data_IF_543056954809
#
_entry.id   IF_543056954809
#
_cell.length_a   1.000
_cell.length_b   1.000
_cell.length_c   1.000
_cell.angle_alpha   90.00
_cell.angle_beta   90.00
_cell.angle_gamma   90.00
#
_symmetry.space_group_name_H-M   'P 1'
#
loop_
_entity.id
_entity.type
_entity.pdbx_description
1 polymer ?
#
# COMPACT_ATOMS: atom_id res chain seq x y z
N UNK A 1 -15.70 -12.51 25.76
CA UNK A 1 -15.29 -12.41 24.18
C UNK A 1 -16.06 -13.32 23.14
N UNK A 2 -17.04 -13.10 22.64
CA UNK A 2 -17.57 -13.74 21.44
C UNK A 2 -16.82 -14.74 20.35
N UNK A 3 -16.81 -15.47 19.97
CA UNK A 3 -16.01 -16.63 19.11
C UNK A 3 -16.56 -15.65 17.42
N UNK A 4 -15.47 -15.17 16.92
CA UNK A 4 -16.01 -14.91 15.77
C UNK A 4 -16.62 -16.27 14.95
N UNK A 5 -17.73 -15.64 14.16
CA UNK A 5 -18.08 -16.68 13.24
C UNK A 5 -17.21 -16.90 11.72
N UNK A 6 -16.27 -17.69 11.60
CA UNK A 6 -15.49 -17.48 10.16
C UNK A 6 -16.35 -18.48 9.18
N UNK A 7 -17.59 -19.38 9.09
CA UNK A 7 -17.72 -20.31 8.59
C UNK A 7 -18.35 -19.80 7.06
N UNK A 8 -18.30 -18.27 6.99
CA UNK A 8 -18.75 -17.84 5.39
C UNK A 8 -17.55 -17.32 4.88
N UNK A 9 -15.92 -17.26 5.85
CA UNK A 9 -15.16 -16.62 5.22
C UNK A 9 -14.39 -17.36 3.74
N UNK A 10 -14.06 -16.64 2.95
CA UNK A 10 -13.59 -17.00 1.43
C UNK A 10 -12.27 -16.28 0.98
N UNK A 11 -11.70 -16.75 0.15
CA UNK A 11 -10.48 -15.86 -0.37
C UNK A 11 -11.02 -15.41 -1.32
N UNK A 12 -10.51 -13.87 -1.66
CA UNK A 12 -10.67 -12.87 -2.31
C UNK A 12 -9.67 -12.03 -2.88
N UNK A 13 -9.85 -11.81 -4.48
CA UNK A 13 -8.74 -10.79 -5.05
C UNK A 13 -8.90 -9.71 -4.80
N UNK A 14 -7.46 -8.90 -4.53
CA UNK A 14 -7.24 -7.29 -4.19
C UNK A 14 -8.05 -6.67 -4.74
N UNK A 15 -8.35 -6.92 -6.61
CA UNK A 15 -9.47 -6.29 -7.37
C UNK A 15 -10.51 -5.99 -7.51
N UNK A 16 -11.18 -6.88 -6.14
CA UNK A 16 -12.50 -6.98 -6.10
C UNK A 16 -12.80 -6.13 -4.97
N UNK A 17 -11.75 -5.65 -3.67
CA UNK A 17 -11.80 -5.36 -2.82
C UNK A 17 -11.37 -3.90 -3.10
N UNK A 18 -10.69 -3.45 -4.14
CA UNK A 18 -9.71 -2.14 -3.69
C UNK A 18 -9.70 -1.45 -5.38
N UNK A 19 -9.75 -0.40 -5.43
CA UNK A 19 -9.47 0.61 -6.19
C UNK A 19 -8.22 0.43 -6.08
N UNK A 20 -6.94 0.41 -6.92
CA UNK A 20 -5.53 0.05 -7.21
C UNK A 20 -5.28 1.06 -8.20
N UNK A 21 -4.61 2.09 -7.43
CA UNK A 21 -3.81 3.37 -8.45
C UNK A 21 -2.12 3.21 -8.25
N UNK A 22 -1.68 4.03 -8.84
CA UNK A 22 -0.28 4.01 -8.75
C UNK A 22 0.07 5.98 -8.40
N UNK A 23 1.15 6.40 -7.80
CA UNK A 23 1.55 7.49 -7.19
C UNK A 23 1.96 7.95 -8.82
N UNK A 24 2.27 9.85 -8.67
CA UNK A 24 2.38 9.93 -9.86
C UNK A 24 3.75 9.55 -9.44
N UNK A 25 4.74 10.28 -10.89
CA UNK A 25 6.81 9.50 -10.88
C UNK A 25 7.13 11.01 -10.55
N UNK A 26 7.77 11.09 -9.40
CA UNK A 26 8.67 11.82 -9.09
C UNK A 26 10.01 11.45 -8.60
N UNK A 27 11.19 13.10 -9.39
CA UNK A 27 12.38 13.03 -8.96
C UNK A 27 12.80 13.23 -7.49
N UNK A 28 12.70 12.41 -6.61
CA UNK A 28 13.36 13.30 -5.23
C UNK A 28 14.07 14.48 -5.08
N UNK A 29 15.45 14.78 -5.97
CA UNK A 29 16.11 15.48 -6.22
C UNK A 29 15.70 17.03 -6.66
N UNK A 30 14.18 16.93 -6.75
CA UNK A 30 13.52 18.32 -7.17
C UNK A 30 12.39 18.84 -5.96
N UNK A 31 12.38 18.26 -4.99
CA UNK A 31 11.74 18.63 -4.18
C UNK A 31 12.87 18.83 -3.11
N UNK A 32 12.10 19.93 -1.72
CA UNK A 32 12.62 20.19 -0.71
C UNK A 32 12.13 19.79 0.51
N UNK A 33 12.72 20.08 1.43
CA UNK A 33 12.39 19.61 2.78
C UNK A 33 10.84 20.50 3.14
N UNK A 34 9.94 19.75 3.53
CA UNK A 34 8.77 20.17 4.26
C UNK A 34 8.26 19.14 5.14
N UNK A 35 6.56 18.80 4.84
CA UNK A 35 6.26 18.32 6.65
C UNK A 35 5.39 16.82 5.83
N UNK A 36 5.13 17.05 4.61
CA UNK A 36 4.30 16.00 4.20
C UNK A 36 5.28 14.78 3.70
N UNK A 37 4.31 14.02 4.58
CA UNK A 37 5.29 12.81 4.42
C UNK A 37 6.05 11.86 2.83
N UNK A 38 6.53 11.58 2.73
CA UNK A 38 7.24 10.82 1.44
C UNK A 38 7.46 9.21 1.24
N UNK A 39 6.05 8.40 1.12
CA UNK A 39 5.98 7.03 1.15
C UNK A 39 6.64 6.33 0.23
N UNK A 40 7.46 5.02 0.06
CA UNK A 40 8.39 4.82 -0.85
C UNK A 40 8.11 3.16 -0.35
N UNK A 41 9.17 2.15 -1.03
CA UNK A 41 8.76 1.08 -0.91
C UNK A 41 9.63 0.18 0.27
N UNK A 42 9.87 1.12 0.97
CA UNK A 42 10.50 0.19 2.44
C UNK A 42 9.55 -0.16 3.49
N UNK A 43 10.55 -1.25 4.23
CA UNK A 43 9.68 -1.98 5.15
C UNK A 43 9.30 -1.66 6.44
N UNK A 44 10.16 -0.62 6.57
CA UNK A 44 9.94 0.19 7.78
C UNK A 44 8.99 1.18 8.03
N UNK A 45 8.94 2.00 9.29
CA UNK A 45 8.59 3.39 9.36
C UNK A 45 7.47 3.92 8.47
N UNK A 46 6.47 3.06 8.16
CA UNK A 46 5.22 3.16 7.78
C UNK A 46 5.63 3.42 5.71
N UNK A 47 6.58 2.85 5.82
CA UNK A 47 7.04 3.51 4.16
C UNK A 47 7.52 4.85 4.16
N UNK A 48 7.62 5.90 5.01
CA UNK A 48 8.15 6.79 5.18
C UNK A 48 9.32 7.13 5.40
N UNK A 49 10.17 7.64 4.36
CA UNK A 49 11.49 7.48 4.20
C UNK A 49 12.05 9.18 4.34
N UNK A 50 11.42 10.37 3.78
CA UNK A 50 11.57 11.77 4.28
C UNK A 50 10.57 12.38 4.33
N UNK A 51 10.24 13.72 4.80
CA UNK A 51 9.14 15.10 4.58
C UNK A 51 9.84 15.87 3.63
N UNK A 52 8.70 16.40 2.81
CA UNK A 52 8.67 17.30 1.65
C UNK A 52 7.91 18.10 1.37
N UNK A 53 8.29 19.03 0.82
CA UNK A 53 6.93 20.24 0.32
C UNK A 53 6.60 20.15 -0.70
N UNK A 54 5.12 19.20 -1.15
CA UNK A 54 4.23 19.32 -2.33
C UNK A 54 4.29 20.64 -3.39
N UNK A 55 4.59 19.94 -4.53
CA UNK A 55 4.88 21.32 -5.69
C UNK A 55 3.30 22.10 -5.69
N UNK A 56 2.14 21.41 -5.68
CA UNK A 56 1.54 21.97 -5.33
C UNK A 56 0.23 21.04 -4.46
N UNK A 57 -1.15 21.24 -4.76
CA UNK A 57 -2.17 20.37 -4.24
C UNK A 57 -2.39 19.63 -4.65
N UNK A 58 -2.52 19.13 -6.12
CA UNK A 58 -2.53 17.83 -7.19
C UNK A 58 -1.19 17.17 -6.84
N UNK A 59 0.03 18.01 -6.62
CA UNK A 59 0.76 16.83 -6.35
C UNK A 59 1.15 15.49 -5.15
N UNK A 60 -0.31 15.72 -3.65
CA UNK A 60 -0.77 15.00 -3.28
C UNK A 60 -1.22 13.84 -3.31
N UNK A 61 -0.59 12.70 -2.83
CA UNK A 61 -1.83 11.33 -2.79
C UNK A 61 -2.84 11.08 -1.50
N UNK A 62 -4.35 11.08 -2.30
CA UNK A 62 -5.25 10.91 -0.57
C UNK A 62 -4.52 10.06 -0.12
N UNK A 63 -4.81 10.54 1.23
CA UNK A 63 -5.11 9.43 2.08
C UNK A 63 -6.31 8.25 2.65
N UNK A 64 -6.06 7.89 3.75
CA UNK A 64 -7.05 7.01 3.84
C UNK A 64 -7.10 5.11 2.96
N UNK A 65 -5.76 5.28 3.05
CA UNK A 65 -5.48 3.88 1.46
C UNK A 65 -4.31 3.29 2.22
N UNK A 66 -4.23 1.86 2.01
CA UNK A 66 -2.87 1.14 1.60
C UNK A 66 -1.76 1.18 0.57
N UNK A 67 -0.65 1.64 0.99
CA UNK A 67 0.23 1.61 0.16
C UNK A 67 1.07 -0.30 0.34
N UNK A 68 1.58 -0.70 -1.03
CA UNK A 68 2.13 -1.71 -1.05
C UNK A 68 3.46 -2.01 -1.71
N UNK A 69 4.43 -2.10 -0.99
CA UNK A 69 5.55 -2.20 -2.21
C UNK A 69 5.81 -3.68 -2.81
N UNK A 70 6.31 -3.49 -3.73
CA UNK A 70 6.49 -4.34 -5.29
C UNK A 70 7.59 -4.73 -4.82
N UNK A 71 8.38 -4.48 -4.03
CA UNK A 71 9.91 -5.24 -3.53
C UNK A 71 9.49 -6.63 -2.78
N UNK A 72 8.18 -6.13 -1.54
CA UNK A 72 9.06 -7.73 -0.81
C UNK A 72 6.97 -7.59 -0.20
N UNK A 73 6.35 -6.74 -0.46
CA UNK A 73 4.84 -7.04 -0.75
C UNK A 73 4.67 -6.23 1.00
N UNK A 74 5.68 -5.51 1.55
CA UNK A 74 4.94 -4.43 2.82
C UNK A 74 4.18 -3.79 2.21
N UNK A 75 3.28 -4.26 3.41
CA UNK A 75 1.83 -3.10 3.31
C UNK A 75 1.49 -2.00 4.54
N UNK A 76 1.00 -0.87 4.20
CA UNK A 76 1.28 0.10 5.18
C UNK A 76 -0.50 1.13 4.82
N UNK A 77 -0.87 0.86 6.26
CA UNK A 77 -2.00 2.03 6.13
C UNK A 77 -1.46 3.42 6.40
N UNK A 78 -1.99 4.10 4.78
CA UNK A 78 -1.75 5.55 5.20
C UNK A 78 -2.76 6.56 5.64
N UNK A 79 -2.62 7.31 6.82
CA UNK A 79 -4.03 7.60 7.83
C UNK A 79 -4.28 9.14 7.21
N UNK A 80 -3.26 9.73 6.97
CA UNK A 80 -3.05 11.05 6.36
C UNK A 80 -2.48 11.02 4.95
N UNK A 81 -2.58 12.59 3.92
CA UNK A 81 -1.74 12.77 2.79
C UNK A 81 -0.62 13.07 2.76
N UNK A 82 -0.33 12.65 1.74
CA UNK A 82 1.24 11.78 1.26
C UNK A 82 1.53 11.83 -0.22
N UNK A 83 2.61 11.64 0.05
CA UNK A 83 3.64 12.15 -1.43
C UNK A 83 4.28 10.79 -1.46
N UNK A 84 3.38 9.96 -2.28
CA UNK A 84 4.19 8.59 -3.40
C UNK A 84 5.04 8.52 -3.79
N UNK A 85 6.10 7.36 -3.83
CA UNK A 85 7.01 6.69 -5.07
C UNK A 85 6.03 6.41 -6.15
N UNK A 86 6.03 7.14 -6.73
CA UNK A 86 5.60 6.51 -8.46
C UNK A 86 7.05 6.44 -9.29
N UNK A 87 6.71 6.14 -10.54
CA UNK A 87 7.55 5.73 -11.50
C UNK A 87 8.13 4.54 -11.66
N UNK A 88 9.13 3.71 -12.48
CA UNK A 88 9.52 2.20 -13.08
C UNK A 88 10.35 1.92 -11.79
N UNK A 89 10.15 0.51 -11.52
CA UNK A 89 11.40 -0.23 -10.77
C UNK A 89 10.80 -0.86 -9.57
N UNK A 90 10.42 0.16 -8.47
CA UNK A 90 9.83 -0.21 -7.18
C UNK A 90 8.86 1.53 -6.84
N UNK A 91 8.04 1.60 -7.83
CA UNK A 91 6.67 2.23 -7.09
C UNK A 91 5.75 1.41 -6.93
N UNK A 92 4.52 2.17 -5.55
CA UNK A 92 4.43 1.42 -4.70
C UNK A 92 3.10 1.48 -5.26
N UNK A 93 2.48 0.53 -4.92
CA UNK A 93 0.57 1.02 -5.56
C UNK A 93 -0.24 1.24 -3.92
N UNK A 94 -1.39 1.63 -4.29
CA UNK A 94 -1.93 2.60 -3.91
C UNK A 94 -3.83 1.56 -3.46
N UNK A 95 -4.29 1.01 -2.37
CA UNK A 95 -4.97 0.49 -2.33
C UNK A 95 -6.25 1.47 -1.64
N UNK A 96 -7.55 1.78 -2.33
CA UNK A 96 -8.41 2.31 -1.92
C UNK A 96 -10.04 1.53 -1.95
N UNK A 97 -10.35 1.99 -0.82
CA UNK A 97 -11.93 1.39 -0.41
C UNK A 97 -12.15 2.52 0.67
N UNK A 98 -13.79 2.72 0.09
CA UNK A 98 -14.50 3.38 0.83
C UNK A 98 -14.86 3.37 2.49
N UNK A 99 -14.86 2.43 2.75
CA UNK A 99 -15.17 1.08 3.93
C UNK A 99 -13.47 0.71 4.71
N UNK A 100 -12.33 1.35 4.05
CA UNK A 100 -11.64 1.58 5.17
C UNK A 100 -11.50 2.68 5.96
N UNK A 101 -10.94 1.54 7.56
CA UNK A 101 -10.57 2.50 8.60
C UNK A 101 -9.33 2.03 9.17
N UNK A 102 -8.96 2.55 10.15
CA UNK A 102 -7.90 2.46 10.74
C UNK A 102 -7.90 0.71 11.20
N UNK A 103 -9.04 0.49 11.96
CA UNK A 103 -8.59 -0.80 12.54
C UNK A 103 -8.82 -2.27 11.30
N UNK A 104 -9.46 -1.79 10.59
CA UNK A 104 -9.69 -3.07 9.56
C UNK A 104 -8.29 -2.72 8.04
N UNK A 105 -8.22 -1.33 8.02
CA UNK A 105 -6.67 -1.74 7.26
C UNK A 105 -5.24 -1.82 8.15
N UNK A 106 -5.28 -1.66 9.41
CA UNK A 106 -3.94 -2.43 9.98
C UNK A 106 -3.78 -3.51 9.97
N UNK A 107 -5.07 -4.70 9.73
CA UNK A 107 -5.35 -6.17 10.30
C UNK A 107 -5.12 -6.17 8.38
N UNK A 108 -6.02 -5.69 7.43
CA UNK A 108 -5.74 -6.35 6.03
C UNK A 108 -4.53 -6.07 5.49
N UNK A 109 -3.43 -4.73 6.01
CA UNK A 109 -2.19 -4.61 5.94
C UNK A 109 -1.46 -5.62 5.73
N UNK A 110 -1.68 -6.06 7.40
CA UNK A 110 -0.94 -7.81 7.92
C UNK A 110 -0.89 -8.87 7.22
N UNK A 111 -2.29 -9.30 6.48
CA UNK A 111 -3.00 -10.25 5.59
C UNK A 111 -2.12 -9.90 3.96
N UNK A 112 -2.52 -8.89 3.78
CA UNK A 112 -1.44 -8.20 2.27
C UNK A 112 0.27 -8.93 2.23
N UNK A 113 0.82 -8.46 3.45
CA UNK A 113 2.14 -9.05 3.84
C UNK A 113 2.34 -10.34 3.49
N UNK A 114 1.42 -11.07 4.50
CA UNK A 114 1.76 -12.60 4.70
C UNK A 114 0.89 -12.91 2.82
N UNK A 115 0.19 -12.75 2.55
CA UNK A 115 -0.58 -13.26 0.87
C UNK A 115 1.13 -13.47 -0.08
N UNK A 116 1.69 -12.21 0.42
CA UNK A 116 3.10 -11.14 -0.84
C UNK A 116 4.21 -12.43 -0.45
N UNK A 117 4.31 -12.80 0.63
CA UNK A 117 5.49 -14.17 0.88
C UNK A 117 6.14 -14.93 0.44
N UNK A 118 5.25 -15.44 -0.74
CA UNK A 118 5.23 -16.14 -2.01
C UNK A 118 6.15 -15.21 -3.11
N UNK A 119 6.60 -13.78 -2.92
CA UNK A 119 7.20 -13.53 -4.20
C UNK A 119 8.42 -12.49 -3.36
N UNK A 120 9.57 -12.47 -4.50
CA UNK A 120 10.70 -11.83 -3.81
C UNK A 120 11.35 -11.21 -4.79
N UNK A 121 12.59 -10.71 -4.44
CA UNK A 121 13.25 -9.57 -5.43
C UNK A 121 13.37 -10.07 -6.83
N UNK A 122 13.42 -11.67 -7.39
CA UNK A 122 13.26 -12.22 -8.80
C UNK A 122 11.99 -12.26 -9.63
N UNK A 123 10.88 -12.31 -8.55
CA UNK A 123 9.74 -12.08 -8.50
C UNK A 123 8.67 -10.66 -7.62
N UNK A 124 9.25 -9.87 -8.78
CA UNK A 124 8.82 -8.78 -7.92
C UNK A 124 7.31 -8.50 -7.47
N UNK A 125 6.19 -8.11 -7.24
CA UNK A 125 4.89 -8.01 -6.88
C UNK A 125 4.65 -6.82 -7.73
N UNK A 126 4.50 -7.26 -8.93
CA UNK A 126 4.43 -5.94 -9.82
C UNK A 126 2.26 -5.86 -9.76
N UNK A 127 1.84 -4.12 -10.20
CA UNK A 127 0.62 -4.38 -9.94
C UNK A 127 -0.36 -5.26 -11.31
N UNK A 128 0.11 -6.52 -11.78
CA UNK A 128 -0.67 -7.42 -12.82
C UNK A 128 -0.72 -8.60 -11.64
N UNK A 129 0.32 -8.80 -10.39
CA UNK A 129 0.44 -9.68 -9.95
C UNK A 129 -0.20 -9.63 -8.78
N UNK A 130 -0.23 -8.71 -8.31
CA UNK A 130 -1.22 -7.48 -7.16
C UNK A 130 -2.56 -7.41 -7.22
N UNK A 131 -2.84 -7.49 -8.50
CA UNK A 131 -4.50 -7.32 -9.17
C UNK A 131 -4.86 -8.40 -8.70
N UNK A 132 -4.15 -9.61 -8.83
CA UNK A 132 -4.55 -11.10 -9.40
C UNK A 132 -4.14 -11.67 -7.20
N UNK A 133 -3.56 -10.69 -6.23
CA UNK A 133 -3.19 -11.59 -5.51
C UNK A 133 -4.56 -12.38 -4.74
N UNK A 134 -4.51 -13.61 -4.35
CA UNK A 134 -5.35 -14.14 -3.44
C UNK A 134 -5.25 -13.77 -2.66
N UNK A 135 -5.85 -13.28 -1.41
CA UNK A 135 -5.88 -13.64 0.27
C UNK A 135 -6.26 -15.00 0.85
N UNK A 136 -5.98 -15.60 1.19
CA UNK A 136 -6.59 -16.55 2.11
C UNK A 136 -6.30 -16.36 3.56
N UNK A 137 -7.55 -17.38 4.18
CA UNK A 137 -8.27 -17.16 5.45
C UNK A 137 -7.50 -18.31 6.19
N UNK A 138 -6.87 -18.89 5.68
CA UNK A 138 -5.93 -20.43 6.55
C UNK A 138 -4.44 -20.57 6.48
N UNK A 139 -3.56 -19.25 7.26
CA UNK A 139 -3.00 -19.26 7.39
C UNK A 139 -2.73 -19.35 9.05
#
# INVERSE_FOLDING_TARGET
MGKIDIKKWHDFEISRLFTIKSPKARKISEYIEGDVPYVSSGAINNGVVSYLEPKNEDDIEEGNCITVSPLDGSAFYQEHDFLGRGGAGSAISLLYNDNLDKYNSLFISTIIKLASEKFDYSDALTGSNLYTLKINYLY
#
